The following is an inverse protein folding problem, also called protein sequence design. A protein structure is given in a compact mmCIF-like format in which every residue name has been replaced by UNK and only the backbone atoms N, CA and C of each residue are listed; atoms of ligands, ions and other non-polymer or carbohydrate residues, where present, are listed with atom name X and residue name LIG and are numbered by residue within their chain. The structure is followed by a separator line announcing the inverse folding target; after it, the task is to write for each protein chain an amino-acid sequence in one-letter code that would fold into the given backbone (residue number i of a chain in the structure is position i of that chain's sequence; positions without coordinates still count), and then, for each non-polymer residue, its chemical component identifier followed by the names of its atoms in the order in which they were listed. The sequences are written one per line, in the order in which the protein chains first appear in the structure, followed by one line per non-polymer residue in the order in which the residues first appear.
data_IF_023740226421
#
_entry.id   IF_023740226421
#
_cell.length_a   1.000
_cell.length_b   1.000
_cell.length_c   1.000
_cell.angle_alpha   90.00
_cell.angle_beta   90.00
_cell.angle_gamma   90.00
#
_symmetry.space_group_name_H-M   'P 1'
#
loop_
_entity.id
_entity.type
_entity.pdbx_description
1 polymer ?
#
# COMPACT_ATOMS: atom_id res chain seq x y z
N UNK A 1 22.46 5.02 24.89
CA UNK A 1 21.98 5.81 24.83
C UNK A 1 20.81 5.73 23.20
N UNK A 2 19.44 5.35 24.12
CA UNK A 2 18.83 5.04 23.17
C UNK A 2 18.06 6.39 22.25
N UNK A 3 17.66 6.40 21.12
CA UNK A 3 17.04 7.69 20.40
C UNK A 3 15.54 7.87 20.80
N UNK A 4 15.50 8.89 21.83
CA UNK A 4 14.39 9.38 22.23
C UNK A 4 13.39 9.59 21.29
N UNK A 5 14.33 10.12 19.82
CA UNK A 5 13.22 10.82 18.88
C UNK A 5 12.05 10.02 18.10
N UNK A 6 12.90 8.54 18.04
CA UNK A 6 12.04 7.55 17.30
C UNK A 6 10.49 7.21 17.78
N UNK A 7 11.09 6.94 19.38
CA UNK A 7 9.76 6.49 19.92
C UNK A 7 8.83 7.50 20.05
N UNK A 8 8.72 8.84 20.06
CA UNK A 8 7.46 10.06 20.03
C UNK A 8 7.09 10.00 18.69
N UNK A 9 7.25 9.04 17.09
CA UNK A 9 6.77 9.12 16.10
C UNK A 9 5.69 8.20 16.21
N UNK A 10 6.24 7.16 17.09
CA UNK A 10 4.83 6.06 17.29
C UNK A 10 3.24 6.49 17.88
N UNK A 11 3.39 7.25 18.48
CA UNK A 11 2.24 7.64 19.24
C UNK A 11 1.24 9.34 18.42
N UNK A 12 1.98 9.52 17.57
CA UNK A 12 1.44 10.83 17.16
C UNK A 12 0.62 10.92 15.23
N UNK A 13 0.82 9.81 14.79
CA UNK A 13 1.00 9.32 13.43
C UNK A 13 0.71 7.62 13.30
N UNK A 14 -0.36 7.44 12.67
CA UNK A 14 -0.82 6.04 12.23
C UNK A 14 -0.51 6.03 11.24
N UNK A 15 -0.82 6.60 10.17
CA UNK A 15 -0.63 6.47 8.53
C UNK A 15 0.34 7.35 7.85
N UNK A 16 1.29 6.91 7.00
CA UNK A 16 2.46 7.53 6.00
C UNK A 16 1.45 7.49 4.94
N UNK A 17 1.62 8.64 4.04
CA UNK A 17 1.13 8.92 2.71
C UNK A 17 2.25 8.87 1.66
N UNK A 18 2.42 8.56 0.39
CA UNK A 18 3.89 8.34 -0.57
C UNK A 18 3.25 8.64 -1.85
N UNK A 19 3.10 9.65 -1.64
CA UNK A 19 2.67 10.62 -3.11
C UNK A 19 3.63 10.77 -4.07
N UNK A 20 3.62 10.76 -5.26
CA UNK A 20 4.35 11.12 -6.49
C UNK A 20 4.17 10.40 -8.14
N UNK A 21 4.05 10.79 -9.26
CA UNK A 21 4.01 10.69 -10.87
C UNK A 21 4.08 8.40 -10.93
N UNK A 22 3.60 8.44 -11.71
CA UNK A 22 3.93 7.11 -12.13
C UNK A 22 5.24 6.92 -12.39
N UNK A 23 5.81 5.33 -12.44
CA UNK A 23 7.35 5.14 -12.76
C UNK A 23 8.31 6.54 -11.73
N UNK A 24 7.71 6.77 -10.80
CA UNK A 24 8.67 7.80 -9.79
C UNK A 24 9.35 6.63 -8.65
N UNK A 25 8.99 5.25 -8.91
CA UNK A 25 9.95 4.63 -7.65
C UNK A 25 8.82 4.61 -6.11
N UNK A 26 7.59 4.79 -5.87
CA UNK A 26 6.92 5.16 -5.15
C UNK A 26 6.76 3.66 -4.60
N UNK A 27 6.40 2.58 -4.75
CA UNK A 27 5.79 1.40 -4.77
C UNK A 27 7.49 0.83 -3.93
N UNK A 28 8.59 0.58 -4.53
CA UNK A 28 10.05 0.27 -3.40
C UNK A 28 9.91 1.17 -2.54
N UNK A 29 9.71 2.99 -2.50
CA UNK A 29 10.26 3.33 -1.45
C UNK A 29 9.43 2.77 -0.06
N UNK A 30 7.76 2.70 -0.47
CA UNK A 30 6.66 2.03 0.22
C UNK A 30 7.08 0.70 1.09
N UNK A 31 7.83 0.24 0.01
CA UNK A 31 7.77 -1.28 0.24
C UNK A 31 9.12 -1.16 1.46
N UNK A 32 10.26 -0.61 1.34
CA UNK A 32 11.34 -0.51 2.13
C UNK A 32 11.37 0.58 3.37
N UNK A 33 9.58 1.30 3.31
CA UNK A 33 9.11 2.15 4.64
C UNK A 33 8.74 1.05 5.30
N UNK A 34 7.53 0.43 5.30
CA UNK A 34 7.19 -0.10 5.52
C UNK A 34 7.65 -1.95 6.29
N UNK A 35 9.46 -2.39 5.50
CA UNK A 35 9.70 -3.55 5.93
C UNK A 35 10.52 -2.43 7.41
N UNK A 36 10.54 -1.22 7.19
CA UNK A 36 11.47 -0.59 8.37
C UNK A 36 10.67 -0.30 9.58
N UNK A 37 9.72 -0.24 9.01
CA UNK A 37 8.54 0.29 10.65
C UNK A 37 7.40 -0.92 11.26
N UNK A 38 7.77 -1.97 10.30
CA UNK A 38 6.93 -3.50 10.50
C UNK A 38 5.64 -2.66 10.05
N UNK A 39 5.05 -1.87 9.16
CA UNK A 39 3.96 -1.75 8.59
C UNK A 39 3.56 -2.20 7.66
N UNK A 40 2.27 -1.97 7.13
CA UNK A 40 1.46 -2.92 5.91
C UNK A 40 1.49 -1.70 4.92
N UNK A 41 1.20 -1.92 3.49
CA UNK A 41 0.42 -0.98 2.91
C UNK A 41 -0.87 -1.29 1.81
N UNK A 42 -1.46 -0.04 2.36
CA UNK A 42 -2.69 0.01 1.15
C UNK A 42 -2.32 1.07 -0.17
N UNK A 43 -2.95 0.12 -1.18
CA UNK A 43 -2.59 0.76 -2.28
C UNK A 43 -3.11 1.92 -2.85
N UNK A 44 -2.89 2.77 -3.15
CA UNK A 44 -3.69 4.24 -3.69
C UNK A 44 -3.80 4.24 -4.99
N UNK A 45 -3.83 3.41 -5.81
CA UNK A 45 -3.52 3.46 -7.33
C UNK A 45 -5.16 3.25 -7.82
N UNK A 46 -5.93 3.81 -8.72
CA UNK A 46 -7.23 3.25 -9.06
C UNK A 46 -7.37 2.33 -10.33
N UNK A 47 -6.13 1.77 -10.60
CA UNK A 47 -5.64 0.88 -11.63
C UNK A 47 -5.63 -0.66 -11.46
N UNK A 48 -4.32 -0.45 -9.75
CA UNK A 48 -4.39 -1.58 -9.23
C UNK A 48 -5.18 -2.33 -8.33
N UNK A 49 -6.26 -2.02 -8.58
CA UNK A 49 -7.53 -2.32 -7.83
C UNK A 49 -7.69 -3.61 -8.78
N UNK A 50 -7.72 -3.59 -9.70
CA UNK A 50 -8.58 -4.94 -10.85
C UNK A 50 -7.61 -6.15 -11.15
N UNK A 51 -8.17 -7.20 -10.60
CA UNK A 51 -7.33 -8.76 -11.45
C UNK A 51 -7.17 -8.57 -12.66
N UNK A 52 -5.90 -9.30 -12.09
CA UNK A 52 -5.52 -10.09 -13.14
C UNK A 52 -4.88 -8.91 -14.68
N UNK A 53 -5.10 -7.91 -14.46
CA UNK A 53 -4.92 -6.57 -15.13
C UNK A 53 -3.48 -5.96 -15.28
N UNK A 54 -2.12 -6.95 -14.78
CA UNK A 54 -0.56 -6.33 -14.25
C UNK A 54 0.07 -5.67 -14.59
N UNK A 55 0.18 -5.76 -15.87
CA UNK A 55 1.33 -5.27 -17.04
C UNK A 55 0.68 -3.64 -17.43
N UNK A 56 -0.82 -4.09 -17.76
CA UNK A 56 -1.32 -2.51 -18.31
C UNK A 56 -1.55 -1.86 -17.17
N UNK A 57 -1.45 -1.83 -15.47
CA UNK A 57 -1.66 -0.97 -14.18
C UNK A 57 -0.64 -1.03 -13.69
N UNK A 58 0.64 -1.54 -14.38
CA UNK A 58 2.12 -1.48 -13.55
C UNK A 58 1.86 -1.93 -12.16
N UNK A 59 1.41 -3.30 -12.11
CA UNK A 59 1.20 -4.07 -10.78
C UNK A 59 3.04 -4.63 -10.81
N UNK A 60 3.88 -4.12 -10.47
CA UNK A 60 5.25 -4.91 -10.37
C UNK A 60 5.07 -5.60 -8.74
N UNK A 61 4.21 -6.69 -8.87
CA UNK A 61 3.91 -7.65 -7.32
C UNK A 61 5.34 -8.30 -6.82
N UNK A 62 6.47 -8.73 -7.84
CA UNK A 62 7.94 -8.93 -7.31
C UNK A 62 8.44 -7.94 -6.51
N UNK A 63 8.37 -6.64 -6.37
CA UNK A 63 8.27 -4.87 -5.33
C UNK A 63 7.95 -5.72 -4.02
N UNK A 64 6.80 -6.37 -3.76
CA UNK A 64 6.62 -6.35 -2.47
C UNK A 64 7.00 -7.49 -1.67
N UNK A 65 7.82 -8.32 -2.05
CA UNK A 65 8.29 -9.15 -2.00
C UNK A 65 8.45 -10.66 -2.32
N UNK A 66 9.08 -11.78 -1.75
CA UNK A 66 8.88 -13.04 -2.23
C UNK A 66 8.02 -13.91 -1.11
N UNK A 67 7.78 -15.28 -1.27
CA UNK A 67 6.91 -15.81 -0.28
C UNK A 67 8.14 -15.98 0.62
N UNK A 68 7.71 -15.65 2.19
CA UNK A 68 7.57 -15.17 3.69
C UNK A 68 9.01 -14.40 3.56
N UNK A 69 8.88 -13.19 3.01
CA UNK A 69 9.84 -11.55 3.10
C UNK A 69 8.54 -10.78 2.55
N UNK A 70 7.48 -11.13 2.04
CA UNK A 70 6.17 -9.96 1.21
C UNK A 70 6.09 -9.41 2.59
N UNK A 71 5.34 -7.45 2.51
CA UNK A 71 5.20 -6.63 2.96
C UNK A 71 4.07 -7.57 2.92
N UNK A 72 2.77 -7.05 3.97
CA UNK A 72 1.23 -7.55 3.25
C UNK A 72 0.86 -5.87 2.30
N UNK A 73 -0.15 -6.42 1.51
CA UNK A 73 -0.70 -5.38 0.74
C UNK A 73 -1.82 -5.61 0.85
N UNK A 74 -2.43 -4.56 0.56
CA UNK A 74 -4.49 -4.08 0.53
C UNK A 74 -4.52 -3.43 -0.79
N UNK A 75 -5.90 -3.45 -1.26
CA UNK A 75 -6.68 -2.83 -2.04
C UNK A 75 -5.84 -3.34 -3.57
N UNK A 76 -5.18 -4.41 -3.66
CA UNK A 76 -4.88 -4.53 -5.33
C UNK A 76 -5.79 -5.83 -5.57
N UNK A 77 -6.19 -6.08 -6.69
CA UNK A 77 -6.55 -7.71 -7.53
C UNK A 77 -7.88 -7.39 -6.15
N UNK A 78 -8.81 -6.68 -6.12
CA UNK A 78 -9.98 -6.36 -4.96
C UNK A 78 -11.33 -6.41 -5.89
N UNK A 79 -11.24 -5.91 -7.02
CA UNK A 79 -12.09 -5.96 -8.20
C UNK A 79 -11.86 -6.97 -9.72
N UNK A 80 -13.22 -7.13 -9.62
CA UNK A 80 -13.11 -7.84 -11.16
C UNK A 80 -13.24 -7.02 -12.43
N UNK A 81 -12.10 -7.36 -13.74
CA UNK A 81 -12.41 -6.29 -14.83
C UNK A 81 -13.63 -6.28 -15.22
N UNK A 82 -14.04 -4.89 -15.52
CA UNK A 82 -15.36 -4.64 -16.04
C UNK A 82 -16.81 -4.20 -14.80
N UNK A 83 -16.04 -4.29 -13.77
CA UNK A 83 -16.75 -3.55 -12.32
C UNK A 83 -16.43 -2.18 -12.54
N UNK A 84 -17.25 -1.45 -11.67
CA UNK A 84 -16.98 0.20 -11.69
C UNK A 84 -16.17 0.25 -10.11
N UNK A 85 -15.33 0.64 -9.98
CA UNK A 85 -14.48 1.13 -8.76
C UNK A 85 -14.61 3.08 -8.65
N UNK A 86 -15.17 3.28 -7.55
CA UNK A 86 -15.57 4.82 -7.60
C UNK A 86 -14.62 4.88 -6.34
N UNK A 87 -14.16 6.34 -6.18
CA UNK A 87 -13.82 7.18 -4.77
C UNK A 87 -14.74 6.52 -3.58
N UNK A 88 -15.72 6.74 -3.68
CA UNK A 88 -16.76 6.22 -2.58
C UNK A 88 -16.04 4.67 -2.30
N UNK A 89 -16.31 3.89 -3.16
CA UNK A 89 -16.08 2.39 -2.61
C UNK A 89 -14.44 2.04 -1.97
N UNK A 90 -13.65 3.04 -2.84
CA UNK A 90 -12.65 3.15 -2.62
C UNK A 90 -12.16 3.87 -0.91
N UNK A 91 -12.61 4.62 -0.58
CA UNK A 91 -12.67 4.93 1.16
C UNK A 91 -13.45 3.75 1.96
N UNK A 92 -14.62 3.69 1.29
CA UNK A 92 -15.14 2.35 1.81
C UNK A 92 -14.23 0.86 2.56
N UNK A 93 -13.37 0.55 1.00
CA UNK A 93 -12.15 -0.44 1.00
C UNK A 93 -11.57 -0.19 2.35
N UNK A 94 -10.86 1.52 1.97
CA UNK A 94 -9.79 2.29 3.09
C UNK A 94 -10.17 1.71 4.34
N UNK A 95 -11.09 2.65 4.76
CA UNK A 95 -11.23 2.39 6.41
C UNK A 95 -11.65 0.98 6.78
N UNK A 96 -12.40 -0.18 5.85
CA UNK A 96 -11.97 -1.28 6.28
C UNK A 96 -10.84 -1.86 6.96
N UNK A 97 -9.92 -1.52 5.65
CA UNK A 97 -9.13 -2.54 5.88
C UNK A 97 -7.88 -1.85 6.90
N UNK A 98 -7.71 -0.43 6.92
CA UNK A 98 -7.23 0.71 7.83
C UNK A 98 -7.29 -0.11 9.44
N UNK A 99 -8.68 -0.32 9.26
CA UNK A 99 -9.34 -0.81 10.68
C UNK A 99 -8.40 -1.94 11.36
N UNK A 100 -8.24 -2.87 10.83
CA UNK A 100 -7.59 -3.80 10.83
C UNK A 100 -6.51 -4.17 10.65
N UNK A 101 -5.80 -3.67 11.10
CA UNK A 101 -3.95 -2.67 10.83
C UNK A 101 -3.68 -1.73 12.28
#
# INVERSE_FOLDING_TARGET
MEDVSIRRFRERYNLLVVLGPTASGKTGLAVRLARRIGGEILSADSRQVYRGMDLGTGKDLSEYGREGEAVPVHLIDICDPGEEFSLFAFQDRFYRAFDQI
#
